data_IF_704658902845
#
_entry.id   IF_704658902845
#
_cell.length_a   1.000
_cell.length_b   1.000
_cell.length_c   1.000
_cell.angle_alpha   90.00
_cell.angle_beta   90.00
_cell.angle_gamma   90.00
#
_symmetry.space_group_name_H-M   'P 1'
#
loop_
_entity.id
_entity.type
_entity.pdbx_description
1 polymer ?
#
# COMPACT_ATOMS: atom_id res chain seq x y z
N UNK A 1 -14.19 -1.31 21.66
CA UNK A 1 -14.07 -0.62 20.82
C UNK A 1 -13.16 -1.17 19.79
N UNK A 2 -14.57 -1.91 18.81
CA UNK A 2 -13.27 -2.45 17.23
C UNK A 2 -12.54 -1.49 16.86
N UNK A 3 -11.55 -1.88 16.57
CA UNK A 3 -10.39 -1.36 15.73
C UNK A 3 -10.12 -1.81 14.43
N UNK A 4 -10.59 -1.02 13.39
CA UNK A 4 -10.93 -1.11 11.88
C UNK A 4 -9.40 -1.42 11.10
N UNK A 5 -9.09 -2.51 10.83
CA UNK A 5 -7.39 -2.67 10.19
C UNK A 5 -8.14 -1.99 9.01
N UNK A 6 -6.62 -1.65 8.68
CA UNK A 6 -6.11 -0.41 6.89
C UNK A 6 -4.84 -0.78 6.74
N UNK A 7 -4.68 -1.40 5.54
CA UNK A 7 -4.02 -1.65 4.50
C UNK A 7 -2.45 -0.63 3.74
N UNK A 8 -1.65 -0.44 3.51
CA UNK A 8 -1.45 0.18 2.78
C UNK A 8 0.00 -0.28 1.96
N UNK A 9 0.36 0.26 0.57
CA UNK A 9 0.79 -0.52 -0.21
C UNK A 9 2.41 0.10 -0.04
N UNK A 10 3.35 -0.68 0.16
CA UNK A 10 4.56 -0.06 0.51
C UNK A 10 5.97 -0.20 -0.78
N UNK A 11 6.39 0.75 -0.84
CA UNK A 11 7.72 0.20 -2.07
C UNK A 11 8.53 0.98 -1.42
N UNK A 12 9.98 0.04 -1.42
CA UNK A 12 11.07 0.39 -1.10
C UNK A 12 11.22 0.82 0.85
N UNK A 13 10.64 0.11 1.50
CA UNK A 13 10.14 0.19 2.90
C UNK A 13 9.51 1.42 3.14
N UNK A 14 8.86 2.48 1.96
CA UNK A 14 8.25 3.72 1.92
C UNK A 14 6.46 3.22 1.59
N UNK A 15 6.13 4.32 2.63
CA UNK A 15 4.36 4.02 2.39
C UNK A 15 3.96 4.43 0.98
N UNK A 16 3.60 4.38 -0.09
CA UNK A 16 3.20 4.43 -1.34
C UNK A 16 2.33 5.65 -1.37
N UNK A 17 2.78 6.86 -1.46
CA UNK A 17 2.13 8.37 -1.31
C UNK A 17 1.34 8.63 -2.74
N UNK A 18 0.17 9.06 -2.99
CA UNK A 18 -0.33 9.52 -3.89
C UNK A 18 -0.21 11.09 -3.76
N UNK A 19 -0.63 11.63 -5.48
CA UNK A 19 -0.50 13.43 -5.67
C UNK A 19 -0.78 13.85 -4.55
N UNK A 20 -1.35 14.02 -3.60
CA UNK A 20 -2.32 14.49 -2.65
C UNK A 20 -1.41 14.43 -1.40
N UNK A 21 -0.35 13.56 -1.45
CA UNK A 21 0.67 13.75 -0.78
C UNK A 21 0.18 12.57 1.01
N UNK A 22 -0.40 11.60 0.41
CA UNK A 22 -1.21 11.34 1.56
C UNK A 22 -0.88 9.62 1.16
N UNK A 23 -0.68 8.58 2.08
CA UNK A 23 -0.70 7.46 1.84
C UNK A 23 -1.59 6.60 1.29
N UNK A 24 -1.82 5.77 0.31
CA UNK A 24 -3.35 5.14 -0.15
C UNK A 24 -3.70 4.00 0.59
N UNK A 25 -4.41 4.22 1.54
CA UNK A 25 -5.08 3.18 2.69
C UNK A 25 -6.35 2.71 1.75
N UNK A 26 -6.36 0.98 2.20
CA UNK A 26 -7.78 0.24 1.99
C UNK A 26 -7.73 -0.07 3.27
N UNK A 27 -9.42 -0.53 2.95
CA UNK A 27 -10.43 -0.78 4.10
C UNK A 27 -10.23 -2.73 4.57
N UNK A 28 -9.49 -3.13 2.87
CA UNK A 28 -9.76 -4.51 2.60
C UNK A 28 -8.14 -5.15 2.32
N UNK A 29 -7.85 -5.81 3.27
CA UNK A 29 -6.20 -6.37 2.48
C UNK A 29 -6.30 -6.89 0.44
N UNK A 30 -7.75 -7.66 0.34
CA UNK A 30 -7.59 -7.75 -0.96
C UNK A 30 -7.37 -6.79 -2.00
N UNK A 31 -8.04 -5.83 -1.69
CA UNK A 31 -8.21 -4.49 -2.56
C UNK A 31 -6.91 -4.01 -2.93
N UNK A 32 -6.16 -3.97 -1.82
CA UNK A 32 -4.57 -3.13 -1.30
C UNK A 32 -3.83 -4.42 -2.38
N UNK A 33 -4.13 -5.41 -2.40
CA UNK A 33 -3.16 -6.35 -2.98
C UNK A 33 -3.62 -6.42 -4.89
N UNK A 34 -4.99 -6.34 -4.81
CA UNK A 34 -5.38 -5.83 -6.07
C UNK A 34 -4.34 -4.61 -7.12
N UNK A 35 -4.60 -3.62 -5.77
CA UNK A 35 -3.33 -2.22 -6.64
C UNK A 35 -2.30 -2.60 -6.77
N UNK A 36 -1.68 -3.14 -5.72
CA UNK A 36 -0.35 -3.61 -6.11
C UNK A 36 0.15 -4.19 -7.10
N UNK A 37 -0.86 -5.39 -7.14
CA UNK A 37 -0.65 -6.67 -8.88
C UNK A 37 -0.02 -5.40 -9.59
N UNK A 38 -1.59 -4.63 -9.43
CA UNK A 38 -1.75 -4.20 -10.84
C UNK A 38 0.13 -3.03 -11.02
N UNK A 39 0.13 -2.27 -9.78
CA UNK A 39 1.62 -1.40 -9.86
C UNK A 39 2.91 -2.50 -9.97
N UNK A 40 2.63 -3.73 -9.25
CA UNK A 40 4.11 -4.60 -10.29
C UNK A 40 3.91 -4.60 -11.64
N UNK A 41 2.58 -5.06 -12.04
CA UNK A 41 2.57 -5.42 -13.82
C UNK A 41 2.98 -4.25 -14.55
N UNK A 42 3.28 -2.92 -13.96
CA UNK A 42 3.30 -2.03 -14.47
C UNK A 42 4.80 -1.59 -14.42
N UNK A 43 5.37 -2.14 -13.89
CA UNK A 43 6.49 -1.72 -12.99
C UNK A 43 7.74 -2.32 -13.68
N UNK A 44 8.77 -1.50 -14.08
CA UNK A 44 10.25 -1.73 -14.99
C UNK A 44 10.83 -2.72 -14.25
N UNK A 45 11.72 -3.78 -15.06
CA UNK A 45 12.59 -4.41 -14.75
C UNK A 45 13.95 -3.17 -14.19
N UNK A 46 13.99 -3.67 -12.99
CA UNK A 46 14.53 -3.34 -11.33
C UNK A 46 14.32 -2.57 -10.71
N UNK A 47 12.68 -1.97 -10.92
CA UNK A 47 12.64 -1.05 -9.88
C UNK A 47 11.83 -2.49 -8.41
N UNK A 48 11.88 -1.40 -7.38
CA UNK A 48 11.55 -2.59 -6.16
C UNK A 48 9.87 -2.63 -6.59
N UNK A 49 9.35 -4.34 -5.75
CA UNK A 49 8.46 -4.33 -5.97
C UNK A 49 7.42 -3.58 -4.59
N UNK A 50 6.33 -3.51 -5.40
CA UNK A 50 5.25 -3.15 -4.17
C UNK A 50 4.87 -4.07 -3.31
N UNK A 51 4.87 -3.63 -1.78
CA UNK A 51 4.15 -4.49 -0.78
C UNK A 51 2.79 -4.15 -0.16
N UNK A 52 2.33 -5.46 0.29
CA UNK A 52 1.22 -5.10 1.16
C UNK A 52 1.78 -4.89 2.43
N UNK A 53 1.03 -4.22 3.01
CA UNK A 53 1.23 -4.48 4.66
C UNK A 53 0.37 -3.91 5.52
N UNK A 54 -0.69 -4.25 6.55
CA UNK A 54 -1.17 -3.46 7.48
C UNK A 54 -0.51 -1.93 8.00
N UNK A 55 -1.88 -1.02 7.70
CA UNK A 55 -0.90 0.30 7.90
C UNK A 55 -1.75 0.73 9.42
N UNK A 56 -0.51 1.09 9.90
CA UNK A 56 -0.80 1.29 11.69
C UNK A 56 -0.69 2.85 11.51
N UNK A 57 -1.49 3.22 12.82
CA UNK A 57 -1.20 4.69 12.78
C UNK A 57 -1.13 4.81 13.88
N UNK A 58 0.57 5.33 14.42
CA UNK A 58 0.83 5.27 15.53
C UNK A 58 1.12 6.94 15.98
N UNK A 59 -0.12 6.67 16.89
CA UNK A 59 -0.52 8.57 17.43
C UNK A 59 0.34 8.71 18.95
#
# INVERSE_FOLDING_TARGET
MKQVKKWGIMIDEKWWIEEDGKPSIYYLKREAEDDAADFNSMRKKGDKPYQVKEYKNDT
#
